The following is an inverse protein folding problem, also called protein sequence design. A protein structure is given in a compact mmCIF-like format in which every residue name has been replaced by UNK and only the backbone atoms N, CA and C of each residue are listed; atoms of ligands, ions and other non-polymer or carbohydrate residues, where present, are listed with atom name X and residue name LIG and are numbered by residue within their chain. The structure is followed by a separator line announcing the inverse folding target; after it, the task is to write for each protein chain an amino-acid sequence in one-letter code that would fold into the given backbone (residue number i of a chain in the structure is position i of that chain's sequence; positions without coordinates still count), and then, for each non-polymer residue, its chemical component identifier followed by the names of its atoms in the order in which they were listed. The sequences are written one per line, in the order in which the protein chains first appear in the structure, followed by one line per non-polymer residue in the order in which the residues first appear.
data_IF_312837084429
#
_entry.id   IF_312837084429
#
_cell.length_a   1.000
_cell.length_b   1.000
_cell.length_c   1.000
_cell.angle_alpha   90.00
_cell.angle_beta   90.00
_cell.angle_gamma   90.00
#
_symmetry.space_group_name_H-M   'P 1'
#
loop_
_entity.id
_entity.type
_entity.pdbx_description
1 polymer ?
#
# COMPACT_ATOMS: atom_id res chain seq x y z
N UNK A 1 32.86 -0.79 14.47
CA UNK A 1 33.51 -0.52 15.65
C UNK A 1 33.13 -1.43 16.70
N UNK A 2 34.11 -1.59 17.53
CA UNK A 2 33.81 -2.49 19.22
C UNK A 2 34.65 -1.52 19.75
N UNK A 3 34.12 -2.16 21.48
CA UNK A 3 34.77 -1.77 22.70
C UNK A 3 36.51 -1.19 22.70
N UNK A 4 37.00 -1.62 21.58
CA UNK A 4 38.61 -1.53 21.18
C UNK A 4 38.76 -0.47 20.00
N UNK A 5 37.55 0.41 19.26
CA UNK A 5 37.64 1.54 17.86
C UNK A 5 36.92 0.77 17.27
N UNK A 6 37.19 1.45 16.05
CA UNK A 6 37.12 1.56 15.01
C UNK A 6 38.06 0.62 14.56
N UNK A 7 37.53 -0.04 13.11
CA UNK A 7 37.65 -1.50 12.58
C UNK A 7 37.98 -1.59 10.95
N UNK A 8 39.01 -1.86 10.43
CA UNK A 8 39.24 -2.06 9.10
C UNK A 8 39.51 -3.60 8.60
N UNK A 9 38.50 -4.32 9.57
CA UNK A 9 38.75 -5.80 9.35
C UNK A 9 37.84 -6.11 7.86
N UNK A 10 37.99 -7.19 6.92
CA UNK A 10 37.27 -6.88 5.94
C UNK A 10 36.93 -8.93 5.82
N UNK A 11 35.67 -9.15 5.61
CA UNK A 11 35.15 -10.20 5.37
C UNK A 11 34.15 -10.64 4.46
N UNK A 12 34.14 -11.98 4.38
CA UNK A 12 33.62 -12.87 2.96
C UNK A 12 32.45 -13.73 4.10
N UNK A 13 31.63 -14.33 3.39
CA UNK A 13 30.66 -14.85 3.59
C UNK A 13 30.22 -15.99 2.92
N UNK A 14 30.89 -17.20 2.77
CA UNK A 14 30.12 -18.18 1.46
C UNK A 14 28.67 -19.00 1.91
N UNK A 15 27.84 -18.38 1.47
CA UNK A 15 26.53 -19.04 1.84
C UNK A 15 26.05 -20.57 1.74
N UNK A 16 27.37 -21.27 0.64
CA UNK A 16 26.84 -22.48 0.26
C UNK A 16 27.52 -23.73 1.18
N UNK A 17 28.33 -22.55 1.62
CA UNK A 17 29.45 -23.28 3.48
C UNK A 17 29.02 -22.82 4.60
N UNK A 18 28.03 -22.04 4.62
CA UNK A 18 27.57 -21.41 5.60
C UNK A 18 28.94 -20.89 7.03
N UNK A 19 29.90 -20.03 5.94
CA UNK A 19 31.05 -20.14 6.69
C UNK A 19 32.25 -18.67 6.62
N UNK A 20 32.52 -18.14 7.28
CA UNK A 20 33.17 -16.66 7.55
C UNK A 20 34.87 -17.06 6.70
N UNK A 21 35.61 -15.84 5.58
CA UNK A 21 36.37 -15.94 5.66
C UNK A 21 37.39 -14.68 5.94
N UNK A 22 38.09 -14.49 6.58
CA UNK A 22 38.80 -13.16 6.85
C UNK A 22 39.56 -12.66 5.27
N UNK A 23 39.90 -11.43 4.78
CA UNK A 23 40.27 -11.43 3.87
C UNK A 23 41.14 -9.87 4.46
N UNK A 24 41.88 -9.44 3.05
CA UNK A 24 42.94 -8.25 3.38
C UNK A 24 42.12 -7.41 4.22
N UNK A 25 42.71 -6.57 5.01
CA UNK A 25 41.90 -5.56 5.97
C UNK A 25 41.88 -4.11 4.66
N UNK A 26 41.14 -3.13 4.44
CA UNK A 26 41.15 -2.37 4.30
C UNK A 26 42.32 -1.08 4.10
N UNK A 27 43.12 -0.56 2.98
CA UNK A 27 44.28 -0.07 2.79
C UNK A 27 44.09 1.22 3.48
N UNK A 28 42.83 1.64 3.59
CA UNK A 28 42.73 3.25 4.19
C UNK A 28 42.43 3.06 5.87
N UNK A 29 41.93 4.35 6.45
CA UNK A 29 42.02 4.32 7.87
C UNK A 29 40.71 3.48 8.53
N UNK A 30 40.67 2.71 9.77
CA UNK A 30 40.04 2.33 10.29
C UNK A 30 38.58 3.44 10.49
N UNK A 31 37.24 2.69 10.62
CA UNK A 31 36.21 3.52 10.05
C UNK A 31 34.84 2.70 10.66
N UNK A 32 34.11 3.63 10.45
CA UNK A 32 32.52 3.40 11.15
C UNK A 32 31.30 3.69 10.45
N UNK A 33 30.42 3.58 10.28
CA UNK A 33 29.25 3.78 9.27
C UNK A 33 29.97 4.62 7.81
N UNK A 34 30.66 3.65 6.74
CA UNK A 34 30.76 3.42 5.77
C UNK A 34 29.68 4.15 4.49
N UNK A 35 29.87 4.30 3.53
CA UNK A 35 28.99 3.49 2.11
C UNK A 35 29.80 2.50 1.70
N UNK A 36 28.69 1.69 1.05
CA UNK A 36 29.37 0.70 0.22
C UNK A 36 28.39 -0.06 -0.71
N UNK A 37 28.70 -0.30 -1.76
CA UNK A 37 27.80 -0.76 -2.57
C UNK A 37 28.80 -2.38 -3.52
N UNK A 38 28.38 -3.20 -4.26
CA UNK A 38 28.59 -4.19 -4.84
C UNK A 38 28.77 -3.65 -6.44
N UNK A 39 29.67 -3.81 -7.70
CA UNK A 39 28.91 -3.61 -8.57
C UNK A 39 30.39 -4.43 -9.85
N UNK A 40 29.47 -5.16 -10.15
CA UNK A 40 29.96 -6.84 -10.85
C UNK A 40 30.62 -7.82 -9.72
N UNK A 41 31.52 -7.28 -10.08
CA UNK A 41 32.64 -8.87 -9.37
C UNK A 41 33.79 -8.18 -8.31
N UNK A 42 33.12 -6.54 -7.38
CA UNK A 42 33.88 -5.86 -7.09
C UNK A 42 33.21 -5.06 -6.14
N UNK A 43 34.00 -5.35 -4.94
CA UNK A 43 32.95 -4.39 -3.84
C UNK A 43 34.02 -3.04 -3.52
N UNK A 44 33.10 -1.97 -3.27
CA UNK A 44 33.50 -0.43 -3.24
C UNK A 44 32.90 0.10 -1.61
N UNK A 45 34.39 0.67 -1.17
CA UNK A 45 33.53 0.94 0.55
C UNK A 45 34.48 2.40 0.38
N UNK A 46 33.85 3.20 1.16
CA UNK A 46 34.76 4.77 1.78
C UNK A 46 33.92 5.49 2.24
N UNK A 47 34.36 6.88 2.82
CA UNK A 47 33.60 7.71 3.24
C UNK A 47 33.71 6.77 5.22
N UNK A 48 32.89 7.56 5.87
CA UNK A 48 32.32 6.80 7.12
C UNK A 48 33.58 8.09 8.18
N UNK A 49 33.24 7.22 9.46
CA UNK A 49 34.17 8.19 10.54
C UNK A 49 34.90 7.24 11.29
N UNK A 50 36.17 8.02 11.46
CA UNK A 50 37.13 7.36 12.09
C UNK A 50 37.87 7.92 13.36
N UNK A 51 38.92 7.22 13.96
CA UNK A 51 39.22 7.94 15.12
C UNK A 51 40.32 9.15 14.56
N UNK A 52 41.22 9.20 13.68
CA UNK A 52 42.59 9.95 13.52
C UNK A 52 42.69 10.42 12.37
N UNK A 53 43.38 11.31 11.96
CA UNK A 53 42.88 12.45 11.27
C UNK A 53 43.64 11.51 10.30
N UNK A 54 43.24 11.17 8.67
CA UNK A 54 44.15 10.71 8.05
C UNK A 54 43.87 11.05 6.34
N UNK A 55 44.45 10.51 5.17
CA UNK A 55 44.15 10.64 3.96
C UNK A 55 42.18 10.82 3.83
N UNK A 56 42.02 11.83 3.08
CA UNK A 56 40.66 11.79 2.98
C UNK A 56 39.76 12.55 4.14
N UNK A 57 40.67 12.83 5.09
CA UNK A 57 39.76 13.32 6.61
C UNK A 57 40.20 15.36 6.34
N UNK A 58 39.03 15.91 6.50
CA UNK A 58 39.12 17.22 6.55
C UNK A 58 39.96 18.10 7.76
N UNK A 59 41.18 18.09 7.78
CA UNK A 59 41.65 18.44 8.97
C UNK A 59 41.61 19.95 9.60
N UNK A 60 41.10 20.62 8.60
CA UNK A 60 40.32 22.35 8.88
C UNK A 60 39.02 22.02 9.73
N UNK A 61 38.30 21.32 9.29
CA UNK A 61 36.63 20.82 10.70
C UNK A 61 37.30 20.25 11.90
N UNK A 62 38.58 19.57 12.18
CA UNK A 62 39.13 18.88 13.06
C UNK A 62 38.08 17.66 13.34
N UNK A 63 37.24 17.19 12.12
CA UNK A 63 36.68 15.98 11.69
C UNK A 63 37.62 14.39 11.11
N UNK A 64 36.95 13.53 11.89
CA UNK A 64 37.64 12.43 11.11
C UNK A 64 36.99 11.42 10.14
N UNK A 65 36.38 12.46 9.68
CA UNK A 65 34.85 11.90 8.44
C UNK A 65 35.97 11.77 7.25
N UNK A 66 35.94 10.97 6.60
CA UNK A 66 36.18 10.35 5.48
C UNK A 66 35.58 11.14 3.56
N UNK A 67 36.08 11.28 2.85
CA UNK A 67 35.60 11.51 1.72
C UNK A 67 36.87 10.30 0.62
N UNK A 68 37.79 9.38 0.84
CA UNK A 68 38.52 8.53 0.46
C UNK A 68 37.24 7.15 -0.50
N UNK A 69 38.35 6.48 -1.24
CA UNK A 69 37.40 5.57 -1.71
C UNK A 69 37.99 4.78 -2.28
N UNK A 70 37.86 3.30 -2.08
CA UNK A 70 38.52 2.32 -2.58
C UNK A 70 37.77 1.28 -3.00
N UNK A 71 38.38 0.64 -4.02
CA UNK A 71 37.86 -0.85 -4.86
C UNK A 71 38.32 -2.09 -3.92
N UNK A 72 37.39 -2.91 -3.53
CA UNK A 72 38.16 -4.30 -3.03
C UNK A 72 37.57 -5.68 -4.59
N UNK A 73 38.85 -6.40 -4.49
CA UNK A 73 38.85 -7.44 -5.72
C UNK A 73 39.26 -8.88 -4.93
N UNK A 74 37.75 -9.28 -5.02
CA UNK A 74 37.73 -10.68 -4.32
C UNK A 74 38.84 -11.62 -4.75
N UNK A 75 38.84 -11.92 -6.38
CA UNK A 75 39.84 -12.66 -7.09
C UNK A 75 41.04 -12.91 -6.64
N UNK A 76 42.01 -12.03 -6.01
CA UNK A 76 43.18 -11.92 -5.79
C UNK A 76 43.36 -11.10 -4.18
N UNK A 77 41.86 -10.97 -3.19
CA UNK A 77 42.14 -10.08 -2.23
C UNK A 77 42.94 -9.27 -1.80
N UNK A 78 42.57 -7.78 -2.64
CA UNK A 78 43.64 -6.81 -2.88
C UNK A 78 42.36 -5.83 -3.51
N UNK A 79 43.28 -4.67 -2.77
CA UNK A 79 42.53 -3.28 -2.28
C UNK A 79 43.04 -2.24 -3.54
N UNK A 80 42.32 -1.23 -4.21
CA UNK A 80 43.20 -0.10 -5.15
C UNK A 80 41.85 1.02 -4.18
N UNK A 81 42.90 1.87 -4.33
CA UNK A 81 42.45 3.46 -3.85
C UNK A 81 41.94 4.17 -5.37
N UNK A 82 40.69 4.42 -5.14
CA UNK A 82 40.07 5.66 -6.09
C UNK A 82 40.30 6.94 -6.06
N UNK A 83 39.81 7.79 -6.97
CA UNK A 83 39.71 9.23 -6.59
C UNK A 83 38.61 9.27 -5.46
N UNK A 84 39.22 10.64 -4.81
CA UNK A 84 38.26 11.02 -3.56
C UNK A 84 37.07 11.53 -4.54
N UNK A 85 36.01 11.57 -3.32
CA UNK A 85 34.78 12.19 -3.27
C UNK A 85 34.94 13.74 -3.55
N UNK A 86 34.43 13.69 -5.06
CA UNK A 86 34.43 15.29 -5.02
C UNK A 86 33.97 16.74 -4.17
N UNK A 87 32.71 15.95 -3.01
CA UNK A 87 32.10 17.08 -2.64
C UNK A 87 32.84 16.83 -0.97
N UNK A 88 31.81 17.82 0.04
CA UNK A 88 32.42 17.49 1.52
C UNK A 88 32.17 15.56 2.50
N UNK A 89 33.14 15.80 2.91
CA UNK A 89 33.44 14.38 3.86
C UNK A 89 32.10 13.79 4.19
N UNK A 90 31.72 12.80 4.23
CA UNK A 90 30.45 12.22 5.30
C UNK A 90 30.08 10.46 5.66
N UNK A 91 29.28 10.65 6.83
CA UNK A 91 29.51 9.37 7.24
C UNK A 91 27.21 9.13 7.23
N UNK A 92 27.31 7.87 7.45
CA UNK A 92 25.91 7.48 7.81
C UNK A 92 24.01 7.83 7.08
N UNK A 93 24.64 8.36 5.55
CA UNK A 93 23.91 7.84 4.95
C UNK A 93 23.52 6.32 4.44
N UNK A 94 22.81 6.51 2.97
CA UNK A 94 22.47 5.31 2.18
C UNK A 94 22.88 5.32 0.91
N UNK A 95 23.09 3.78 0.48
CA UNK A 95 23.72 3.60 -0.62
C UNK A 95 22.98 2.03 -0.81
N UNK A 96 23.38 2.29 -2.66
CA UNK A 96 23.05 1.10 -3.58
C UNK A 96 22.83 1.00 -5.25
N UNK A 97 23.36 0.24 -5.56
CA UNK A 97 24.34 -0.45 -7.17
C UNK A 97 22.62 -0.33 -7.64
N UNK A 98 23.08 0.38 -8.97
CA UNK A 98 21.98 0.04 -10.39
C UNK A 98 22.47 0.13 -11.81
N UNK A 99 22.42 -0.88 -12.83
CA UNK A 99 23.22 -1.30 -13.73
C UNK A 99 24.48 -0.90 -13.65
N UNK A 100 25.43 -1.46 -12.98
CA UNK A 100 26.83 -1.56 -12.90
C UNK A 100 27.16 0.33 -12.39
N UNK A 101 26.38 0.83 -12.02
CA UNK A 101 27.11 2.12 -11.00
C UNK A 101 26.91 1.97 -9.57
N UNK A 102 27.71 2.67 -8.77
CA UNK A 102 26.66 2.54 -7.30
C UNK A 102 26.53 4.48 -7.18
N UNK A 103 25.47 4.22 -6.20
CA UNK A 103 24.48 5.38 -5.57
C UNK A 103 24.93 5.79 -4.43
N UNK A 104 25.13 6.98 -3.70
CA UNK A 104 25.31 7.33 -2.44
C UNK A 104 24.04 8.51 -2.30
N UNK A 105 23.51 8.54 -0.76
CA UNK A 105 22.44 9.69 -0.52
C UNK A 105 22.50 10.45 0.84
N UNK A 106 22.13 11.63 1.13
CA UNK A 106 22.44 12.22 2.60
C UNK A 106 23.41 11.39 3.53
N UNK A 107 23.28 11.48 4.77
CA UNK A 107 24.29 11.33 5.27
C UNK A 107 24.70 12.56 6.35
N UNK A 108 25.69 12.93 7.39
CA UNK A 108 26.05 13.79 8.11
C UNK A 108 27.87 14.06 7.32
N UNK A 109 27.76 15.34 7.92
CA UNK A 109 29.28 16.53 6.76
C UNK A 109 30.23 16.34 7.89
N UNK A 110 31.02 17.19 7.30
CA UNK A 110 32.19 17.23 8.64
C UNK A 110 31.76 17.65 10.27
N UNK A 111 32.33 17.13 10.76
CA UNK A 111 32.39 17.54 12.25
C UNK A 111 30.61 17.42 12.39
N UNK A 112 30.15 16.34 11.84
CA UNK A 112 28.79 15.61 11.81
C UNK A 112 27.34 16.80 12.03
N UNK A 113 28.14 17.87 11.58
CA UNK A 113 27.38 18.92 11.12
C UNK A 113 26.10 18.30 9.86
N UNK A 114 25.21 18.66 9.80
CA UNK A 114 24.01 18.05 8.92
C UNK A 114 24.51 19.07 7.64
N UNK A 115 24.45 18.23 6.46
CA UNK A 115 24.37 18.55 5.17
C UNK A 115 23.81 19.36 4.78
N UNK A 116 23.33 20.38 4.02
CA UNK A 116 22.74 21.87 3.95
C UNK A 116 21.70 21.15 2.68
N UNK A 117 21.91 20.28 2.42
CA UNK A 117 20.94 19.15 1.53
C UNK A 117 21.18 17.42 1.44
N UNK A 118 19.67 17.29 0.75
CA UNK A 118 19.61 15.44 0.66
C UNK A 118 20.57 14.99 -0.90
N UNK A 119 21.93 15.62 -0.58
CA UNK A 119 22.75 15.77 -1.42
C UNK A 119 22.66 13.79 -2.13
N UNK A 120 22.31 13.75 -3.80
CA UNK A 120 22.18 12.48 -4.11
C UNK A 120 23.41 12.17 -5.19
N UNK A 121 24.18 11.65 -5.21
CA UNK A 121 25.63 10.80 -6.24
C UNK A 121 25.51 9.91 -6.83
N UNK A 122 25.73 9.84 -8.30
CA UNK A 122 26.49 8.48 -8.73
C UNK A 122 27.60 7.99 -8.73
N UNK A 123 28.45 6.94 -8.56
CA UNK A 123 29.77 6.75 -8.98
C UNK A 123 29.41 6.32 -10.48
N UNK A 124 30.60 6.29 -11.46
CA UNK A 124 30.39 5.64 -12.85
C UNK A 124 32.53 5.11 -12.49
N UNK A 125 32.20 3.60 -12.43
CA UNK A 125 33.73 2.70 -12.38
C UNK A 125 34.30 2.99 -13.64
N UNK A 126 34.11 3.06 -14.95
CA UNK A 126 33.99 2.51 -16.23
C UNK A 126 35.68 4.36 -15.86
N UNK A 127 35.12 5.05 -15.79
CA UNK A 127 36.36 6.86 -15.81
C UNK A 127 36.33 6.89 -14.25
N UNK A 128 35.73 6.35 -13.17
CA UNK A 128 36.65 6.77 -11.55
C UNK A 128 35.91 7.86 -11.84
N UNK A 129 34.82 8.80 -11.78
CA UNK A 129 33.74 9.55 -11.43
C UNK A 129 32.62 9.30 -10.99
N UNK A 130 32.26 10.66 -9.89
CA UNK A 130 31.10 11.08 -9.41
C UNK A 130 30.29 11.97 -10.18
N UNK A 131 28.98 11.60 -10.18
CA UNK A 131 27.85 12.64 -10.74
C UNK A 131 27.17 13.17 -9.84
N UNK A 132 26.87 14.21 -9.63
CA UNK A 132 25.78 15.08 -8.37
C UNK A 132 24.59 14.88 -9.27
N UNK A 133 23.32 14.20 -8.52
CA UNK A 133 22.04 14.10 -9.26
C UNK A 133 21.43 14.94 -8.66
N UNK A 134 19.89 15.07 -8.70
CA UNK A 134 19.05 16.10 -8.11
C UNK A 134 18.61 15.87 -6.82
N UNK A 135 18.65 16.87 -5.85
CA UNK A 135 18.86 16.42 -4.21
C UNK A 135 17.44 15.70 -4.25
N UNK A 136 17.03 14.87 -3.02
CA UNK A 136 16.19 14.38 -2.89
C UNK A 136 14.96 15.57 -1.77
N UNK A 137 13.66 15.38 -2.06
CA UNK A 137 13.00 16.70 -1.74
C UNK A 137 13.07 16.55 0.08
N UNK A 138 13.73 17.77 0.52
CA UNK A 138 13.95 17.54 2.21
C UNK A 138 14.81 17.59 2.64
N UNK A 139 15.37 17.82 3.87
CA UNK A 139 16.19 18.17 4.32
C UNK A 139 17.34 17.03 4.19
N UNK A 140 18.80 16.72 4.65
CA UNK A 140 19.37 16.05 5.35
C UNK A 140 19.58 14.70 5.60
N UNK A 141 19.74 13.22 5.84
CA UNK A 141 19.24 12.49 6.61
C UNK A 141 20.19 11.74 7.30
N UNK A 142 20.00 11.47 8.39
CA UNK A 142 20.82 10.79 9.19
C UNK A 142 20.61 8.95 9.36
N UNK A 143 21.39 8.38 8.72
CA UNK A 143 20.88 6.77 8.84
C UNK A 143 19.87 6.41 8.17
N UNK A 144 18.79 7.25 7.09
CA UNK A 144 18.20 6.51 6.03
C UNK A 144 18.02 5.04 5.63
N UNK A 145 17.33 4.06 4.97
CA UNK A 145 16.99 3.38 4.17
C UNK A 145 17.16 3.89 2.81
N UNK A 146 17.27 2.69 1.90
CA UNK A 146 17.49 2.56 0.71
C UNK A 146 16.87 1.26 0.06
N UNK A 147 16.35 1.18 -0.91
CA UNK A 147 16.29 -0.65 -1.46
C UNK A 147 15.65 0.28 -3.30
N UNK A 148 16.48 -0.86 -4.04
CA UNK A 148 15.62 -0.73 -5.72
C UNK A 148 14.49 -1.75 -5.95
N UNK A 149 13.35 -1.64 -6.71
CA UNK A 149 12.44 -2.21 -6.87
C UNK A 149 12.62 -1.89 -8.35
N UNK A 150 12.77 -2.76 -9.39
CA UNK A 150 13.02 -2.46 -10.77
C UNK A 150 14.03 -1.53 -11.24
N UNK A 151 13.17 -0.02 -11.81
CA UNK A 151 14.07 0.63 -11.53
C UNK A 151 13.92 2.13 -10.99
N UNK A 152 13.47 1.76 -10.18
CA UNK A 152 12.78 2.48 -8.98
C UNK A 152 13.82 2.34 -7.31
N UNK A 153 14.42 3.62 -7.09
CA UNK A 153 14.92 3.33 -5.58
C UNK A 153 14.10 4.57 -5.09
N UNK A 154 14.08 3.65 -3.95
CA UNK A 154 13.62 4.04 -2.56
C UNK A 154 13.96 4.41 -1.27
N UNK A 155 13.84 5.69 -0.98
CA UNK A 155 14.38 6.07 0.33
C UNK A 155 13.56 6.58 1.22
N UNK A 156 13.84 6.14 2.66
CA UNK A 156 12.92 6.01 3.68
C UNK A 156 13.83 6.35 4.99
N UNK A 157 12.68 6.75 5.96
CA UNK A 157 13.21 6.97 7.85
C UNK A 157 14.42 7.46 7.97
N UNK A 158 15.26 6.77 9.16
CA UNK A 158 16.19 8.00 9.19
C UNK A 158 16.07 8.67 10.43
N UNK A 159 16.56 9.83 10.71
CA UNK A 159 16.56 11.11 11.55
C UNK A 159 16.83 11.97 10.75
N UNK A 160 16.36 13.56 10.90
CA UNK A 160 16.74 14.55 10.07
C UNK A 160 17.97 15.12 11.16
N UNK A 161 19.01 15.82 10.61
CA UNK A 161 20.27 16.35 11.48
C UNK A 161 19.57 17.47 12.17
N UNK A 162 18.82 17.59 12.78
CA UNK A 162 18.45 18.50 13.46
C UNK A 162 18.53 18.24 14.64
N UNK A 163 19.71 18.17 15.29
CA UNK A 163 20.56 17.84 16.65
C UNK A 163 19.61 18.55 17.90
N UNK A 164 19.61 20.29 17.79
CA UNK A 164 18.18 20.94 18.58
C UNK A 164 16.82 20.13 18.53
N UNK A 165 16.34 19.86 17.50
CA UNK A 165 14.77 18.74 17.14
C UNK A 165 14.49 17.81 16.00
N UNK A 166 15.09 16.80 16.75
CA UNK A 166 15.32 15.62 15.70
C UNK A 166 13.72 15.38 15.41
N UNK A 167 13.73 15.17 14.35
CA UNK A 167 12.41 14.49 13.93
C UNK A 167 12.95 13.25 12.74
N UNK A 168 12.29 12.21 12.91
CA UNK A 168 11.75 10.80 12.22
C UNK A 168 10.78 10.89 11.19
N UNK A 169 11.30 11.47 9.89
CA UNK A 169 10.52 11.44 8.65
C UNK A 169 9.64 10.22 8.57
N UNK A 170 8.55 10.14 8.21
CA UNK A 170 7.92 9.07 7.80
C UNK A 170 7.59 9.15 6.26
N UNK A 171 7.94 9.82 5.29
CA UNK A 171 8.14 10.06 4.26
C UNK A 171 8.91 9.02 3.17
N UNK A 172 8.33 8.33 2.57
CA UNK A 172 9.31 7.76 1.37
C UNK A 172 8.72 8.10 0.31
N UNK A 173 10.22 8.74 -0.45
CA UNK A 173 10.78 9.44 -1.38
C UNK A 173 11.05 8.22 -2.56
N UNK A 174 10.44 8.40 -3.87
CA UNK A 174 10.96 7.46 -5.08
C UNK A 174 11.44 8.23 -5.72
N UNK A 175 12.91 7.60 -6.74
CA UNK A 175 13.42 8.09 -7.65
C UNK A 175 13.56 7.18 -8.83
N UNK A 176 13.28 7.81 -10.03
CA UNK A 176 13.08 6.87 -11.22
C UNK A 176 14.80 6.80 -11.63
N UNK A 177 15.06 6.05 -11.93
CA UNK A 177 16.32 5.32 -11.97
C UNK A 177 17.21 5.47 -13.30
N UNK A 178 16.04 4.93 -14.62
CA UNK A 178 16.29 4.79 -15.60
C UNK A 178 15.32 4.63 -16.11
N UNK A 179 14.58 5.75 -17.41
CA UNK A 179 13.27 5.75 -18.47
C UNK A 179 13.06 4.78 -19.20
N UNK A 180 13.85 3.95 -19.81
CA UNK A 180 13.99 2.82 -20.60
C UNK A 180 14.01 1.62 -19.67
N UNK A 181 12.91 1.03 -18.71
CA UNK A 181 12.28 0.35 -18.06
C UNK A 181 11.48 -0.35 -18.59
N UNK A 182 11.14 -1.41 -18.68
CA UNK A 182 9.71 -2.40 -18.12
C UNK A 182 10.06 -4.21 -18.89
N UNK A 183 9.14 -4.39 -19.78
CA UNK A 183 9.40 -5.94 -19.65
C UNK A 183 9.85 -5.53 -21.08
N UNK A 184 11.55 -6.48 -21.38
CA UNK A 184 12.02 -6.95 -22.18
C UNK A 184 11.44 -7.78 -23.12
N UNK A 185 10.48 -8.97 -22.80
CA UNK A 185 10.48 -9.98 -23.51
C UNK A 185 9.33 -9.53 -24.62
N UNK A 186 9.52 -9.90 -25.89
CA UNK A 186 8.34 -9.77 -26.56
C UNK A 186 7.60 -10.90 -26.86
N UNK A 187 7.43 -11.71 -25.84
CA UNK A 187 6.02 -13.08 -25.93
C UNK A 187 5.17 -12.31 -24.23
N UNK A 188 5.47 -11.15 -23.77
CA UNK A 188 5.16 -10.35 -22.37
C UNK A 188 3.63 -10.15 -23.47
N UNK A 189 2.62 -9.80 -22.77
CA UNK A 189 1.39 -8.87 -23.27
C UNK A 189 1.63 -7.03 -23.05
N UNK A 190 2.57 -7.07 -22.38
CA UNK A 190 3.26 -5.54 -21.67
C UNK A 190 4.45 -5.53 -22.10
N UNK A 191 5.11 -6.10 -23.58
CA UNK A 191 6.40 -5.82 -24.09
C UNK A 191 6.27 -4.51 -24.64
N UNK A 192 7.84 -3.97 -24.24
CA UNK A 192 8.69 -2.21 -24.28
C UNK A 192 9.35 -2.19 -25.54
N UNK A 193 9.14 -2.11 -26.67
CA UNK A 193 10.43 -1.97 -27.58
C UNK A 193 11.58 -1.12 -27.30
N UNK A 194 11.45 -0.10 -26.34
CA UNK A 194 11.79 1.07 -25.86
C UNK A 194 12.70 0.24 -24.70
N UNK A 195 12.16 -0.60 -24.00
CA UNK A 195 13.02 -0.69 -22.68
C UNK A 195 14.17 -1.54 -23.05
N UNK A 196 15.28 -1.20 -22.76
CA UNK A 196 16.62 -1.80 -22.21
C UNK A 196 16.88 -2.09 -21.51
N UNK A 197 16.13 -2.70 -20.34
CA UNK A 197 16.36 -3.33 -18.80
C UNK A 197 15.18 -3.48 -18.60
N UNK A 198 15.02 -4.96 -18.59
CA UNK A 198 14.02 -6.04 -17.57
C UNK A 198 14.23 -5.13 -16.06
N UNK A 199 12.66 -4.80 -16.28
CA UNK A 199 11.77 -4.51 -14.31
C UNK A 199 11.50 -5.15 -14.13
N UNK A 200 10.99 -6.88 -14.11
CA UNK A 200 10.41 -8.03 -13.80
C UNK A 200 8.87 -7.93 -13.73
N UNK A 201 8.70 -6.62 -14.87
CA UNK A 201 6.95 -6.32 -15.07
C UNK A 201 6.25 -7.12 -16.17
N UNK A 202 7.22 -8.10 -16.78
CA UNK A 202 6.39 -9.01 -17.73
C UNK A 202 5.25 -9.87 -17.64
N UNK A 203 4.18 -9.63 -17.89
CA UNK A 203 2.62 -9.98 -18.07
C UNK A 203 2.57 -10.91 -18.76
N UNK A 204 2.71 -12.33 -18.43
CA UNK A 204 2.22 -13.29 -19.45
C UNK A 204 0.42 -13.90 -19.24
N UNK A 205 -0.26 -13.44 -18.08
CA UNK A 205 -1.08 -13.91 -18.13
C UNK A 205 -2.48 -12.72 -18.28
N UNK A 206 -3.59 -13.01 -19.59
CA UNK A 206 -4.52 -12.11 -19.97
C UNK A 206 -5.86 -13.06 -19.49
N UNK A 207 -6.56 -12.03 -19.40
CA UNK A 207 -7.93 -12.60 -18.59
C UNK A 207 -8.86 -10.95 -17.93
N UNK A 208 -9.71 -11.23 -17.68
CA UNK A 208 -10.28 -10.34 -16.75
C UNK A 208 -9.86 -9.44 -15.97
N UNK A 209 -9.93 -8.41 -15.65
CA UNK A 209 -8.88 -7.92 -14.86
C UNK A 209 -9.69 -6.85 -14.03
N UNK A 210 -11.04 -6.73 -14.03
CA UNK A 210 -11.74 -5.92 -13.19
C UNK A 210 -12.41 -6.99 -12.27
N UNK A 211 -12.27 -6.26 -10.93
CA UNK A 211 -12.93 -7.03 -9.35
C UNK A 211 -14.26 -7.41 -9.72
N UNK A 212 -14.57 -6.34 -10.25
CA UNK A 212 -16.12 -5.64 -10.17
C UNK A 212 -16.98 -6.96 -11.08
N UNK A 213 -16.46 -7.63 -11.93
CA UNK A 213 -16.39 -8.90 -13.14
C UNK A 213 -16.53 -10.05 -12.53
N UNK A 214 -17.65 -10.96 -12.87
CA UNK A 214 -18.10 -12.43 -12.62
C UNK A 214 -17.22 -13.32 -13.07
N UNK A 215 -16.33 -13.12 -14.28
CA UNK A 215 -15.14 -13.72 -14.66
C UNK A 215 -13.97 -12.91 -14.25
N UNK A 216 -13.49 -12.19 -12.95
CA UNK A 216 -12.27 -11.41 -12.41
C UNK A 216 -10.90 -12.54 -13.19
N UNK A 217 -10.02 -12.55 -13.08
CA UNK A 217 -8.91 -13.51 -12.76
C UNK A 217 -8.03 -12.78 -11.81
N UNK A 218 -7.51 -13.09 -10.78
CA UNK A 218 -6.63 -12.61 -9.99
C UNK A 218 -5.40 -12.91 -10.70
N UNK A 219 -5.35 -13.73 -11.26
CA UNK A 219 -3.80 -13.82 -11.78
C UNK A 219 -3.72 -13.32 -12.94
N UNK A 220 -4.56 -12.89 -13.33
CA UNK A 220 -4.21 -11.84 -14.94
C UNK A 220 -3.66 -10.56 -14.12
N UNK A 221 -2.45 -9.86 -15.30
CA UNK A 221 -2.04 -8.75 -15.60
C UNK A 221 -2.17 -8.09 -16.86
N UNK A 222 -2.62 -8.96 -17.38
CA UNK A 222 -3.00 -7.48 -18.56
C UNK A 222 -5.11 -8.03 -19.39
N UNK A 223 -5.50 -7.08 -19.12
CA UNK A 223 -7.14 -6.84 -19.57
C UNK A 223 -7.17 -7.37 -21.26
N UNK A 224 -7.51 -8.48 -21.56
CA UNK A 224 -8.28 -8.99 -22.89
C UNK A 224 -9.34 -8.42 -22.71
N UNK A 225 -10.41 -8.12 -22.22
CA UNK A 225 -11.47 -7.58 -22.85
C UNK A 225 -12.68 -8.57 -22.94
N UNK A 226 -11.97 -9.30 -21.76
CA UNK A 226 -13.01 -10.51 -21.83
C UNK A 226 -13.72 -10.36 -20.31
N UNK A 227 -13.94 -9.31 -19.77
CA UNK A 227 -14.49 -9.12 -18.56
C UNK A 227 -16.36 -9.06 -18.84
N UNK A 228 -16.86 -9.98 -17.44
CA UNK A 228 -18.22 -9.97 -18.05
C UNK A 228 -18.81 -9.07 -16.79
N UNK A 229 -19.52 -8.04 -16.85
CA UNK A 229 -20.15 -7.20 -15.91
C UNK A 229 -21.74 -7.99 -15.44
N UNK A 230 -21.33 -8.26 -13.74
CA UNK A 230 -22.57 -8.89 -13.15
C UNK A 230 -24.13 -7.67 -13.41
N UNK A 231 -24.95 -8.47 -14.13
CA UNK A 231 -26.29 -8.45 -14.02
C UNK A 231 -27.05 -8.40 -13.55
N UNK A 232 -27.57 -8.11 -12.09
CA UNK A 232 -28.37 -9.01 -10.81
C UNK A 232 -29.97 -8.36 -11.11
N UNK A 233 -30.42 -9.90 -11.18
CA UNK A 233 -31.95 -9.69 -11.63
C UNK A 233 -32.33 -11.28 -11.53
N UNK A 234 -33.74 -11.52 -11.48
CA UNK A 234 -34.07 -12.65 -11.21
C UNK A 234 -34.38 -14.21 -12.75
N UNK A 235 -33.31 -14.72 -12.38
CA UNK A 235 -33.15 -15.52 -13.12
C UNK A 235 -34.03 -16.89 -13.46
N UNK A 236 -35.42 -16.81 -12.35
CA UNK A 236 -36.33 -18.16 -12.60
C UNK A 236 -37.00 -17.46 -13.46
N UNK A 237 -37.21 -18.54 -14.58
CA UNK A 237 -38.03 -18.22 -15.89
C UNK A 237 -39.36 -18.07 -15.65
N UNK A 238 -40.03 -18.80 -14.59
CA UNK A 238 -41.31 -18.52 -13.85
C UNK A 238 -42.30 -17.72 -13.40
N UNK A 239 -41.02 -16.48 -12.73
CA UNK A 239 -41.34 -15.59 -11.95
C UNK A 239 -41.83 -14.43 -13.01
N UNK A 240 -42.62 -13.68 -12.37
CA UNK A 240 -43.63 -12.45 -13.19
C UNK A 240 -42.17 -11.38 -13.75
N UNK A 241 -41.10 -11.32 -12.67
CA UNK A 241 -40.51 -10.15 -13.11
C UNK A 241 -38.69 -11.07 -13.64
N UNK A 242 -39.11 -12.32 -14.43
CA UNK A 242 -37.68 -12.76 -14.95
C UNK A 242 -36.69 -12.09 -15.67
N UNK A 243 -35.73 -11.58 -15.30
CA UNK A 243 -34.74 -11.05 -16.13
C UNK A 243 -33.74 -11.96 -17.09
N UNK A 244 -34.22 -12.06 -18.56
CA UNK A 244 -33.20 -12.78 -19.49
C UNK A 244 -32.25 -12.36 -19.61
N UNK A 245 -31.49 -10.69 -19.10
CA UNK A 245 -30.26 -10.37 -18.92
C UNK A 245 -29.29 -10.80 -18.04
N UNK A 246 -30.00 -11.24 -16.64
CA UNK A 246 -29.63 -11.37 -15.37
C UNK A 246 -28.48 -12.62 -15.57
N UNK A 247 -27.08 -12.69 -14.92
CA UNK A 247 -26.16 -13.54 -15.04
C UNK A 247 -25.83 -14.04 -13.69
N UNK A 248 -26.56 -13.07 -12.21
CA UNK A 248 -26.15 -13.29 -11.17
C UNK A 248 -27.55 -13.38 -10.44
N UNK A 249 -27.73 -14.04 -9.40
CA UNK A 249 -28.75 -14.24 -8.48
C UNK A 249 -28.43 -13.41 -7.41
N UNK A 250 -27.34 -12.73 -6.71
CA UNK A 250 -26.92 -12.17 -5.76
C UNK A 250 -25.40 -11.31 -6.10
N UNK A 251 -25.02 -10.19 -5.87
CA UNK A 251 -23.72 -9.85 -5.99
C UNK A 251 -23.35 -8.81 -4.55
N UNK A 252 -21.90 -9.27 -4.69
CA UNK A 252 -21.12 -8.53 -3.36
C UNK A 252 -20.65 -6.97 -3.32
N UNK A 253 -21.02 -5.72 -3.13
CA UNK A 253 -20.10 -4.73 -3.47
C UNK A 253 -20.21 -3.53 -2.13
N UNK A 254 -20.18 -2.57 -2.49
CA UNK A 254 -19.46 -1.57 -1.49
C UNK A 254 -18.12 -1.52 -1.05
N UNK A 255 -17.54 -1.06 -0.36
CA UNK A 255 -16.39 -1.28 0.31
C UNK A 255 -15.92 -2.52 0.99
N UNK A 256 -14.99 -2.90 0.56
CA UNK A 256 -15.12 -4.83 0.18
C UNK A 256 -14.82 -4.95 1.26
N UNK A 257 -13.35 -4.53 1.91
CA UNK A 257 -13.37 -4.29 3.73
C UNK A 257 -13.27 -2.93 4.68
N UNK A 258 -12.21 -3.18 5.62
CA UNK A 258 -12.37 -2.20 6.03
C UNK A 258 -10.50 -1.27 6.13
N UNK A 259 -9.91 -1.53 5.08
CA UNK A 259 -8.64 -1.07 4.16
C UNK A 259 -8.70 -0.49 3.41
N UNK A 260 -9.63 0.30 2.88
CA UNK A 260 -10.03 1.54 2.23
C UNK A 260 -8.87 2.82 3.03
N UNK A 261 -8.99 3.06 3.71
CA UNK A 261 -8.05 4.08 4.15
C UNK A 261 -8.21 3.84 6.06
N UNK A 262 -7.53 4.63 6.49
CA UNK A 262 -7.60 4.84 8.09
C UNK A 262 -8.68 4.95 8.71
N UNK A 263 -9.42 4.69 10.06
CA UNK A 263 -10.51 4.41 10.61
C UNK A 263 -10.23 4.26 11.76
N UNK A 264 -11.46 3.77 12.69
CA UNK A 264 -11.45 3.59 14.56
C UNK A 264 -12.87 2.91 14.43
N UNK A 265 -12.88 2.64 15.87
CA UNK A 265 -14.16 2.29 15.94
C UNK A 265 -14.80 3.44 16.63
N UNK A 266 -16.47 3.78 16.34
CA UNK A 266 -17.31 4.83 16.25
C UNK A 266 -18.38 4.33 16.91
N UNK A 267 -19.23 5.29 18.12
CA UNK A 267 -20.19 5.12 18.82
C UNK A 267 -21.43 5.92 18.38
N UNK A 268 -21.51 6.73 17.59
CA UNK A 268 -22.38 7.93 17.03
C UNK A 268 -23.33 7.06 16.09
N UNK A 269 -24.58 7.56 15.71
CA UNK A 269 -25.55 6.97 15.12
C UNK A 269 -24.83 7.68 13.20
N UNK A 270 -24.29 7.19 12.44
CA UNK A 270 -24.45 7.44 11.59
C UNK A 270 -24.71 6.26 10.20
N UNK A 271 -25.13 6.69 8.85
CA UNK A 271 -25.91 5.87 7.91
C UNK A 271 -24.62 5.94 6.55
N UNK A 272 -25.01 5.16 5.38
CA UNK A 272 -24.67 5.17 4.33
C UNK A 272 -25.94 5.38 3.36
N UNK A 273 -25.62 6.50 2.43
CA UNK A 273 -26.76 7.18 1.57
C UNK A 273 -26.64 6.24 0.44
N UNK A 274 -27.49 5.41 -0.23
CA UNK A 274 -27.81 4.73 -1.53
C UNK A 274 -29.11 5.04 -2.69
N UNK A 275 -29.26 4.58 -3.50
CA UNK A 275 -30.28 4.57 -4.52
C UNK A 275 -30.65 3.33 -4.70
N UNK A 276 -31.53 3.25 -5.23
CA UNK A 276 -31.74 1.39 -5.05
C UNK A 276 -33.00 1.63 -6.84
N UNK A 277 -32.61 0.96 -8.00
CA UNK A 277 -33.04 1.00 -8.91
C UNK A 277 -33.96 -0.20 -9.78
N UNK A 278 -33.93 -1.18 -8.65
CA UNK A 278 -34.51 -2.30 -8.86
C UNK A 278 -35.43 -2.90 -7.38
N UNK A 279 -36.12 -3.69 -7.34
CA UNK A 279 -36.48 -4.21 -6.08
C UNK A 279 -35.57 -5.39 -5.43
N UNK A 280 -35.15 -5.01 -4.60
CA UNK A 280 -33.72 -6.25 -4.22
C UNK A 280 -33.67 -6.62 -2.65
N UNK A 281 -32.96 -7.34 -2.37
CA UNK A 281 -32.53 -7.83 -0.53
C UNK A 281 -31.40 -7.77 -0.50
N UNK A 282 -30.99 -6.62 0.43
CA UNK A 282 -29.78 -6.49 1.43
C UNK A 282 -29.48 -8.17 1.93
N UNK A 283 -28.93 -9.26 1.90
CA UNK A 283 -28.87 -10.23 2.30
C UNK A 283 -28.14 -10.34 3.99
N UNK A 284 -26.64 -9.74 3.36
CA UNK A 284 -25.88 -9.45 4.16
C UNK A 284 -25.03 -8.06 4.37
N UNK A 285 -24.12 -8.30 5.13
CA UNK A 285 -22.97 -7.48 5.02
C UNK A 285 -21.63 -7.83 6.15
N UNK A 286 -20.27 -7.39 6.23
CA UNK A 286 -19.44 -7.93 6.54
C UNK A 286 -19.20 -6.35 7.62
N UNK A 287 -19.20 -7.02 9.28
CA UNK A 287 -18.97 -5.43 9.79
C UNK A 287 -17.47 -5.52 10.95
N UNK A 288 -17.19 -4.98 11.30
CA UNK A 288 -16.09 -4.72 12.70
C UNK A 288 -16.75 -4.25 13.36
N UNK A 289 -16.41 -5.04 15.07
CA UNK A 289 -16.98 -4.96 16.16
C UNK A 289 -16.17 -4.79 17.16
N UNK A 290 -16.04 -4.15 18.09
CA UNK A 290 -15.29 -3.59 19.11
C UNK A 290 -15.44 -4.73 20.72
N UNK A 291 -16.98 -4.62 20.47
CA UNK A 291 -16.89 -5.10 21.80
C UNK A 291 -18.11 -5.96 21.42
N UNK A 292 -18.64 -7.30 22.42
CA UNK A 292 -19.79 -7.64 22.27
C UNK A 292 -21.10 -7.21 22.89
N UNK A 293 -22.05 -6.76 21.91
CA UNK A 293 -23.61 -6.02 22.32
C UNK A 293 -24.70 -6.60 21.23
N UNK A 294 -25.83 -6.04 21.51
CA UNK A 294 -27.02 -6.20 20.69
C UNK A 294 -27.00 -4.89 20.00
N UNK A 295 -26.75 -4.70 18.40
CA UNK A 295 -27.18 -4.07 17.51
C UNK A 295 -28.41 -3.80 17.06
N UNK A 296 -29.11 -3.17 16.65
CA UNK A 296 -30.22 -3.02 15.58
C UNK A 296 -29.43 -2.18 14.35
N UNK A 297 -29.64 -2.77 13.16
CA UNK A 297 -29.49 -2.89 12.14
C UNK A 297 -30.46 -2.14 11.57
N UNK A 298 -30.36 -0.91 10.99
CA UNK A 298 -31.93 -0.83 10.06
C UNK A 298 -31.68 -0.04 8.68
N UNK A 299 -32.81 -0.30 7.61
CA UNK A 299 -32.96 0.01 6.30
C UNK A 299 -34.16 1.41 6.58
N UNK A 300 -33.40 2.68 5.99
CA UNK A 300 -34.32 4.10 6.48
C UNK A 300 -34.69 4.24 4.90
N UNK A 301 -35.89 5.16 4.94
CA UNK A 301 -36.16 6.14 3.88
C UNK A 301 -35.48 7.03 3.91
N UNK A 302 -35.61 8.06 3.02
CA UNK A 302 -34.86 9.34 2.74
C UNK A 302 -35.22 10.49 3.90
N UNK A 303 -36.23 10.39 5.06
CA UNK A 303 -36.44 11.03 5.64
C UNK A 303 -36.15 10.58 7.34
N UNK A 304 -35.28 9.30 7.35
CA UNK A 304 -34.79 8.81 8.23
C UNK A 304 -36.05 7.31 9.26
N UNK A 305 -37.06 7.61 8.25
CA UNK A 305 -38.07 6.82 8.63
C UNK A 305 -37.84 5.09 8.54
N UNK A 306 -38.10 4.19 9.73
CA UNK A 306 -37.23 2.76 9.45
C UNK A 306 -38.14 2.35 8.37
N UNK A 307 -37.80 1.38 7.23
CA UNK A 307 -38.36 0.64 6.28
C UNK A 307 -38.30 -0.88 7.09
N UNK A 308 -37.43 -1.49 7.49
CA UNK A 308 -36.61 -2.32 7.86
C UNK A 308 -36.16 -2.88 8.96
N UNK A 309 -35.50 -3.17 9.91
CA UNK A 309 -34.39 -3.61 10.92
C UNK A 309 -34.58 -5.09 11.70
N UNK A 310 -33.45 -5.18 11.66
CA UNK A 310 -32.49 -6.50 12.68
C UNK A 310 -31.96 -6.74 13.92
N UNK A 311 -32.05 -7.13 15.15
CA UNK A 311 -31.52 -7.29 16.12
C UNK A 311 -30.66 -8.30 16.59
N UNK A 312 -29.09 -7.81 16.03
CA UNK A 312 -28.25 -9.21 16.12
C UNK A 312 -27.55 -9.16 17.81
N UNK A 313 -26.74 -9.98 18.13
CA UNK A 313 -25.84 -9.86 19.03
C UNK A 313 -24.64 -10.27 18.36
N UNK A 314 -23.74 -9.22 18.38
CA UNK A 314 -22.53 -9.25 17.82
C UNK A 314 -21.38 -9.85 18.59
N UNK A 315 -19.89 -9.89 18.24
CA UNK A 315 -18.97 -10.22 18.84
C UNK A 315 -17.56 -9.77 18.59
N UNK A 316 -16.57 -9.13 19.06
CA UNK A 316 -15.44 -8.60 18.62
C UNK A 316 -14.79 -8.81 17.70
N UNK A 317 -14.48 -8.07 16.37
CA UNK A 317 -13.78 -8.39 15.65
C UNK A 317 -14.51 -8.43 14.61
N UNK A 318 -14.01 -9.31 12.56
CA UNK A 318 -14.83 -9.24 11.73
C UNK A 318 -15.48 -10.36 11.97
N UNK A 319 -17.06 -10.08 11.21
CA UNK A 319 -18.13 -10.63 10.78
C UNK A 319 -18.92 -10.38 10.13
N UNK A 320 -19.29 -11.80 9.43
CA UNK A 320 -20.44 -11.51 8.34
C UNK A 320 -22.28 -11.48 9.63
N UNK A 321 -22.74 -10.66 9.06
CA UNK A 321 -24.19 -10.35 10.00
C UNK A 321 -25.29 -10.98 8.42
N UNK A 322 -26.16 -11.05 8.81
CA UNK A 322 -27.63 -11.52 8.05
C UNK A 322 -28.23 -10.29 8.39
N UNK A 323 -29.41 -9.78 7.49
CA UNK A 323 -29.84 -8.34 7.03
C UNK A 323 -31.20 -9.15 6.93
N UNK A 324 -31.28 -9.62 5.54
CA UNK A 324 -32.80 -10.05 4.59
C UNK A 324 -33.58 -8.98 4.81
N UNK A 325 -32.82 -7.38 4.22
CA UNK A 325 -33.82 -6.30 3.99
C UNK A 325 -34.69 -5.81 2.85
N UNK A 326 -36.07 -5.78 2.58
CA UNK A 326 -36.70 -5.51 1.56
C UNK A 326 -36.25 -4.02 1.39
N UNK A 327 -35.46 -3.73 0.21
CA UNK A 327 -34.68 -2.42 -0.85
C UNK A 327 -36.24 -2.20 -1.56
N UNK A 328 -37.11 -1.51 -1.56
CA UNK A 328 -37.87 -0.60 -2.08
C UNK A 328 -36.95 0.34 -3.63
N UNK A 329 -37.58 0.39 -4.53
CA UNK A 329 -36.82 0.79 -5.65
C UNK A 329 -37.14 2.26 -4.99
N UNK A 330 -35.98 3.44 -4.87
CA UNK A 330 -36.38 4.59 -3.84
C UNK A 330 -34.40 5.49 -4.40
N UNK A 331 -34.57 6.90 -3.97
CA UNK A 331 -33.83 7.36 -3.57
C UNK A 331 -33.62 7.80 -2.50
N UNK A 332 -32.03 7.96 -1.78
CA UNK A 332 -31.57 8.40 -0.63
C UNK A 332 -31.99 7.68 0.31
N UNK A 333 -31.91 6.11 0.21
CA UNK A 333 -32.31 5.44 1.26
C UNK A 333 -30.94 5.64 2.30
N UNK A 334 -31.12 5.13 3.50
CA UNK A 334 -30.46 5.25 4.42
C UNK A 334 -29.98 3.79 5.08
N UNK A 335 -28.52 2.95 5.14
CA UNK A 335 -28.13 1.81 5.84
C UNK A 335 -27.91 2.83 7.14
N UNK A 336 -28.34 2.31 8.30
CA UNK A 336 -27.65 2.76 9.42
C UNK A 336 -27.68 1.91 10.80
N UNK A 337 -27.46 2.36 12.06
CA UNK A 337 -27.73 2.10 13.01
C UNK A 337 -29.13 2.54 14.01
N UNK A 338 -29.83 1.69 14.91
CA UNK A 338 -30.24 2.59 16.12
C UNK A 338 -29.57 3.05 16.99
N UNK A 339 -29.65 4.24 17.55
CA UNK A 339 -29.22 4.74 18.49
C UNK A 339 -27.68 5.22 18.89
N UNK A 340 -27.00 5.13 19.65
CA UNK A 340 -25.67 5.27 19.78
C UNK A 340 -24.50 4.42 20.80
N UNK A 341 -23.63 4.04 20.97
CA UNK A 341 -22.41 3.65 21.54
C UNK A 341 -22.50 2.47 21.29
N UNK A 342 -23.01 1.99 19.52
CA UNK A 342 -22.25 0.62 18.89
C UNK A 342 -21.39 0.28 19.05
N UNK A 343 -19.51 0.94 19.02
CA UNK A 343 -18.18 0.52 18.95
C UNK A 343 -18.53 -0.43 17.54
N UNK A 344 -19.11 -0.19 16.05
CA UNK A 344 -18.94 -0.74 15.36
C UNK A 344 -17.19 0.24 14.50
N UNK A 345 -17.03 0.21 13.69
CA UNK A 345 -15.56 0.61 12.80
C UNK A 345 -16.02 1.14 11.64
N UNK A 346 -15.38 2.00 11.51
CA UNK A 346 -16.02 3.24 10.13
C UNK A 346 -14.75 3.33 10.04
N UNK A 347 -14.17 3.56 8.59
CA UNK A 347 -13.28 4.59 7.60
C UNK A 347 -13.84 5.93 7.55
N UNK A 348 -12.51 6.69 8.48
CA UNK A 348 -12.64 8.29 8.31
C UNK A 348 -11.90 8.59 6.77
N UNK A 349 -11.19 8.21 6.13
CA UNK A 349 -10.76 8.42 4.55
C UNK A 349 -10.72 6.88 3.92
N UNK A 350 -10.53 7.57 2.46
CA UNK A 350 -9.82 5.84 1.92
C UNK A 350 -11.49 5.76 1.17
N UNK A 351 -12.60 6.10 1.40
CA UNK A 351 -14.18 5.65 0.48
C UNK A 351 -14.26 6.69 -0.97
N UNK A 352 -14.46 6.24 -1.92
CA UNK A 352 -14.21 6.75 -3.36
C UNK A 352 -15.90 6.63 -3.78
N UNK A 353 -16.79 7.24 -3.56
CA UNK A 353 -18.04 7.25 -3.86
C UNK A 353 -18.14 7.81 -5.16
N UNK A 354 -19.07 6.88 -5.94
CA UNK A 354 -20.14 6.17 -5.57
C UNK A 354 -20.01 4.45 -5.98
N UNK A 355 -20.22 3.73 -5.12
CA UNK A 355 -20.08 2.04 -5.25
C UNK A 355 -21.43 1.91 -5.91
N UNK A 356 -21.23 1.24 -7.21
CA UNK A 356 -22.17 0.38 -7.66
C UNK A 356 -22.04 -1.07 -7.60
N UNK A 357 -23.14 -1.54 -6.99
CA UNK A 357 -23.57 -2.83 -6.59
C UNK A 357 -24.37 -3.58 -7.79
N UNK A 358 -23.85 -3.86 -8.79
CA UNK A 358 -24.24 -4.56 -9.89
C UNK A 358 -25.54 -3.94 -10.62
N UNK A 359 -25.41 -2.34 -11.15
CA UNK A 359 -26.33 -1.43 -11.06
C UNK A 359 -27.82 -1.32 -10.80
N UNK A 360 -28.26 -1.96 -9.65
CA UNK A 360 -29.51 -2.22 -8.70
C UNK A 360 -29.26 -1.69 -7.53
N UNK A 361 -27.75 -1.11 -6.65
CA UNK A 361 -27.66 -0.17 -5.76
C UNK A 361 -26.97 0.59 -5.73
N UNK A 362 -26.51 1.61 -6.11
CA UNK A 362 -25.34 2.73 -6.28
C UNK A 362 -25.30 3.56 -4.66
N UNK A 363 -24.19 3.28 -3.82
CA UNK A 363 -23.55 3.84 -2.92
C UNK A 363 -23.48 5.04 -2.44
N UNK A 364 -23.56 6.16 -2.90
CA UNK A 364 -24.16 7.64 -2.98
C UNK A 364 -22.44 8.50 -1.91
N UNK A 365 -22.88 8.55 -1.03
CA UNK A 365 -22.20 9.17 0.11
C UNK A 365 -22.70 8.03 1.54
N UNK A 366 -22.71 9.22 2.64
CA UNK A 366 -22.71 8.70 3.81
C UNK A 366 -23.15 9.75 4.74
N UNK A 367 -23.95 9.77 5.89
CA UNK A 367 -23.78 10.96 6.73
C UNK A 367 -23.13 12.03 7.38
N UNK A 368 -22.02 11.33 7.12
CA UNK A 368 -20.60 12.59 7.45
C UNK A 368 -20.73 13.75 6.54
N UNK A 369 -20.30 15.15 7.40
CA UNK A 369 -20.12 16.27 6.60
C UNK A 369 -19.08 16.28 5.66
N UNK A 370 -18.15 15.10 5.13
CA UNK A 370 -16.34 15.57 5.12
C UNK A 370 -16.70 14.36 4.26
N UNK A 371 -16.22 14.25 3.07
CA UNK A 371 -15.70 13.10 2.12
C UNK A 371 -14.97 12.16 2.62
N UNK A 372 -15.06 10.82 2.35
CA UNK A 372 -14.07 10.34 2.35
C UNK A 372 -14.32 8.96 3.63
N UNK A 373 -15.46 9.55 4.17
CA UNK A 373 -16.08 8.59 5.50
C UNK A 373 -17.02 7.41 5.08
N UNK A 374 -17.03 5.80 5.83
CA UNK A 374 -17.44 5.12 4.98
C UNK A 374 -18.03 4.23 6.58
N UNK A 375 -19.09 4.14 6.30
CA UNK A 375 -19.76 3.52 8.01
C UNK A 375 -20.59 2.44 7.84
N UNK A 376 -19.63 1.40 8.94
CA UNK A 376 -19.85 0.23 9.33
C UNK A 376 -20.04 -1.14 8.11
N UNK A 377 -21.05 -1.01 7.03
CA UNK A 377 -21.41 -1.68 6.45
C UNK A 377 -20.43 -2.39 5.13
N UNK A 378 -19.30 -3.47 5.15
CA UNK A 378 -18.48 -3.47 4.13
C UNK A 378 -18.77 -5.17 3.65
N UNK A 379 -18.54 -5.32 2.58
CA UNK A 379 -18.78 -6.13 1.60
C UNK A 379 -20.40 -7.08 1.35
N UNK A 380 -21.24 -5.41 1.24
CA UNK A 380 -22.87 -5.81 1.57
C UNK A 380 -23.27 -6.86 0.23
N UNK A 381 -23.76 -7.96 0.12
CA UNK A 381 -24.48 -8.62 -0.49
C UNK A 381 -25.79 -8.12 -0.92
N UNK A 382 -26.40 -7.81 -2.43
CA UNK A 382 -27.29 -7.34 -2.76
C UNK A 382 -28.30 -8.64 -3.70
N UNK A 383 -28.95 -9.27 -3.22
CA UNK A 383 -29.75 -10.26 -3.94
C UNK A 383 -31.15 -10.27 -4.87
N UNK A 384 -31.10 -10.60 -5.82
CA UNK A 384 -32.28 -10.68 -6.85
C UNK A 384 -34.06 -11.05 -5.76
N UNK A 385 -34.96 -10.77 -5.87
CA UNK A 385 -36.25 -10.81 -5.62
C UNK A 385 -36.73 -11.08 -6.68
N UNK A 386 -37.61 -12.79 -6.64
CA UNK A 386 -38.07 -13.49 -7.68
C UNK A 386 -39.35 -13.59 -7.11
N UNK A 387 -40.71 -12.74 -8.09
CA UNK A 387 -42.22 -12.75 -7.84
C UNK A 387 -42.78 -13.98 -8.16
N UNK A 388 -43.44 -14.57 -8.19
CA UNK A 388 -44.42 -16.15 -8.00
C UNK A 388 -45.25 -15.45 -8.97
N UNK A 389 -46.22 -16.03 -9.87
CA UNK A 389 -47.03 -15.33 -10.63
C UNK A 389 -48.71 -15.17 -9.99
N UNK A 390 -48.37 -16.02 -8.76
CA UNK A 390 -49.46 -16.16 -7.71
C UNK A 390 -49.70 -15.47 -6.42
N UNK A 391 -48.22 -14.83 -5.99
CA UNK A 391 -48.21 -14.22 -4.75
C UNK A 391 -48.16 -12.60 -4.81
N UNK A 392 -48.26 -12.37 -6.04
CA UNK A 392 -48.22 -10.66 -6.13
C UNK A 392 -49.48 -9.64 -4.70
N UNK A 393 -49.47 -10.40 -4.42
CA UNK A 393 -50.87 -9.61 -3.73
C UNK A 393 -50.38 -9.65 -1.74
N UNK A 394 -49.60 -10.97 -1.88
CA UNK A 394 -49.59 -11.86 -0.31
C UNK A 394 -48.22 -11.55 0.02
N UNK A 395 -47.25 -11.01 -0.89
CA UNK A 395 -45.68 -10.84 0.16
C UNK A 395 -45.85 -9.43 0.96
N UNK A 396 -46.41 -8.13 0.47
CA UNK A 396 -47.00 -7.23 1.01
C UNK A 396 -47.77 -6.67 2.15
N UNK A 397 -48.79 -8.32 2.25
CA UNK A 397 -50.28 -8.23 2.96
C UNK A 397 -49.18 -9.00 4.11
N UNK A 398 -48.34 -10.23 4.00
CA UNK A 398 -47.40 -11.15 5.07
C UNK A 398 -47.19 -10.52 6.26
N UNK A 399 -46.03 -9.35 5.76
CA UNK A 399 -45.18 -8.29 6.56
C UNK A 399 -46.03 -7.51 7.52
N UNK A 400 -47.14 -7.32 7.13
CA UNK A 400 -48.11 -6.07 7.55
C UNK A 400 -48.80 -6.91 8.59
N UNK A 401 -48.84 -8.31 8.25
CA UNK A 401 -49.95 -8.78 9.52
C UNK A 401 -48.68 -10.04 10.48
N UNK A 402 -47.43 -10.00 10.42
CA UNK A 402 -46.48 -10.03 11.18
C UNK A 402 -46.69 -8.92 12.38
N UNK A 403 -46.36 -8.02 11.80
CA UNK A 403 -46.09 -6.52 12.43
C UNK A 403 -47.00 -6.52 13.28
N UNK A 404 -48.45 -6.92 12.91
CA UNK A 404 -49.52 -6.34 13.97
C UNK A 404 -49.43 -7.31 14.90
N UNK A 405 -49.08 -8.72 15.02
CA UNK A 405 -49.15 -9.73 15.99
C UNK A 405 -47.75 -9.50 16.73
N UNK A 406 -46.79 -8.89 16.18
CA UNK A 406 -46.02 -8.71 17.16
C UNK A 406 -46.29 -7.65 18.55
N UNK A 407 -47.49 -6.69 17.73
CA UNK A 407 -47.66 -5.32 19.06
C UNK A 407 -48.73 -5.93 19.77
N UNK A 408 -49.11 -6.83 19.82
CA UNK A 408 -50.55 -8.08 20.12
C UNK A 408 -49.91 -8.75 21.55
N UNK A 409 -48.79 -9.34 21.52
CA UNK A 409 -48.05 -10.32 21.92
C UNK A 409 -46.98 -10.48 22.65
#
# INVERSE_FOLDING_TARGET
SNDNGNLGDWWEYDISSDSWTQNSDIIGNNRHHPYYFGIGNYAYVGFGHGSVSGPGSNPSANSYIYNDFYRYDPSNDSWLQLSNFPSEARVAGTQFSYDGKGYILSGDGDDHDPLTYGEFWQYEPSNDSWLQLADHPGDAIWAPGSFVIGCDAYFLLGQNNNYNNPSFPVAMYKYKLDNQCGCTDPLAYNFSSSATYDDGSCCYISGCTDILAINYNANACFDDGSCIQAVLGCMNQTASNYNSSANVNSFNGGALDNNIGSGSFFNNNQYLIFDSYDNCLIKSCDIYAEYFRSITFELRNNNGNVLDDTTLYVSPGKQKIILNFDVPIASNLQLGINGTNSGLYRNNTGSDYPYNIANVINIKGSSASQPGYYYFYYNIEVGAVCFNTTEVNDFYKSKSLSRVLNVLG
#
